data_IF_388962582635
#
_entry.id   IF_388962582635
#
_cell.length_a   1.000
_cell.length_b   1.000
_cell.length_c   1.000
_cell.angle_alpha   90.00
_cell.angle_beta   90.00
_cell.angle_gamma   90.00
#
_symmetry.space_group_name_H-M   'P 1'
#
loop_
_entity.id
_entity.type
_entity.pdbx_description
1 polymer ?
#
# COMPACT_ATOMS: atom_id res chain seq x y z
N UNK A 1 -48.21 -33.20 -36.73
CA UNK A 1 -48.79 -33.26 -35.39
C UNK A 1 -47.31 -32.04 -34.83
N UNK A 2 -47.23 -30.96 -34.53
CA UNK A 2 -46.03 -30.32 -33.99
C UNK A 2 -45.66 -30.49 -32.81
N UNK A 3 -44.29 -31.45 -32.48
CA UNK A 3 -44.11 -31.62 -30.72
C UNK A 3 -44.20 -30.17 -30.13
N UNK A 4 -45.29 -30.00 -29.40
CA UNK A 4 -45.17 -28.66 -28.11
C UNK A 4 -44.35 -29.17 -27.57
N UNK A 5 -43.51 -28.55 -27.28
CA UNK A 5 -42.77 -28.52 -26.62
C UNK A 5 -43.15 -28.19 -25.16
N UNK A 6 -43.04 -28.60 -23.97
CA UNK A 6 -44.24 -28.48 -22.81
C UNK A 6 -43.34 -27.58 -22.07
N UNK A 7 -43.98 -26.83 -21.28
CA UNK A 7 -43.01 -25.51 -20.73
C UNK A 7 -42.65 -26.20 -19.56
N UNK A 8 -42.08 -27.67 -19.01
CA UNK A 8 -41.49 -28.32 -18.12
C UNK A 8 -39.48 -28.27 -18.86
N UNK A 9 -40.07 -28.73 -19.54
CA UNK A 9 -38.77 -28.66 -20.95
C UNK A 9 -37.90 -27.48 -20.47
N UNK A 10 -38.72 -26.18 -21.25
CA UNK A 10 -37.66 -24.94 -21.26
C UNK A 10 -37.20 -24.09 -20.05
N UNK A 11 -37.97 -24.90 -19.11
CA UNK A 11 -37.95 -23.99 -17.65
C UNK A 11 -36.55 -24.88 -17.26
N UNK A 12 -36.27 -25.88 -17.29
CA UNK A 12 -34.87 -27.28 -17.09
C UNK A 12 -33.77 -26.77 -17.49
N UNK A 13 -33.87 -26.89 -19.19
CA UNK A 13 -33.12 -26.01 -19.95
C UNK A 13 -32.52 -25.18 -19.79
N UNK A 14 -33.00 -24.13 -18.79
CA UNK A 14 -32.78 -22.57 -18.23
C UNK A 14 -31.84 -22.81 -17.21
N UNK A 15 -32.56 -23.82 -16.38
CA UNK A 15 -31.84 -23.94 -15.13
C UNK A 15 -30.79 -24.61 -15.22
N UNK A 16 -30.25 -25.42 -15.98
CA UNK A 16 -29.33 -25.88 -16.80
C UNK A 16 -27.96 -25.00 -17.41
N UNK A 17 -28.73 -23.87 -18.09
CA UNK A 17 -27.80 -22.79 -18.46
C UNK A 17 -27.67 -22.05 -17.36
N UNK A 18 -28.57 -21.28 -16.70
CA UNK A 18 -28.02 -20.26 -15.30
C UNK A 18 -26.78 -21.70 -14.48
N UNK A 19 -27.12 -22.56 -14.10
CA UNK A 19 -26.27 -23.37 -13.47
C UNK A 19 -24.55 -23.30 -13.86
N UNK A 20 -24.84 -23.92 -15.56
CA UNK A 20 -23.17 -24.17 -16.15
C UNK A 20 -22.60 -22.41 -15.81
N UNK A 21 -23.44 -21.31 -16.19
CA UNK A 21 -23.23 -19.94 -15.74
C UNK A 21 -22.60 -19.59 -14.65
N UNK A 22 -22.81 -20.32 -13.33
CA UNK A 22 -22.22 -20.00 -12.09
C UNK A 22 -21.16 -20.64 -12.13
N UNK A 23 -21.18 -22.38 -12.77
CA UNK A 23 -19.93 -22.76 -12.38
C UNK A 23 -18.82 -22.09 -13.53
N UNK A 24 -18.75 -21.79 -14.39
CA UNK A 24 -17.81 -20.88 -15.25
C UNK A 24 -17.73 -19.68 -14.53
N UNK A 25 -18.45 -18.61 -14.15
CA UNK A 25 -18.38 -17.41 -13.52
C UNK A 25 -17.56 -17.80 -12.02
N UNK A 26 -17.65 -18.76 -11.32
CA UNK A 26 -16.88 -19.32 -10.00
C UNK A 26 -15.22 -19.38 -10.59
N UNK A 27 -14.89 -19.87 -11.15
CA UNK A 27 -13.50 -20.38 -12.02
C UNK A 27 -12.86 -19.18 -12.18
N UNK A 28 -13.88 -18.25 -12.81
CA UNK A 28 -13.24 -16.82 -13.52
C UNK A 28 -12.95 -16.06 -12.07
N UNK A 29 -13.98 -16.06 -11.14
CA UNK A 29 -13.83 -14.96 -9.88
C UNK A 29 -12.80 -15.80 -9.09
N UNK A 30 -12.29 -17.47 -8.79
CA UNK A 30 -11.32 -18.02 -8.01
C UNK A 30 -9.93 -17.52 -8.58
N UNK A 31 -9.64 -17.82 -10.03
CA UNK A 31 -8.93 -16.82 -10.66
C UNK A 31 -8.24 -15.07 -10.62
N UNK A 32 -9.59 -14.79 -10.80
CA UNK A 32 -9.08 -13.46 -10.09
C UNK A 32 -8.73 -13.19 -8.50
N UNK A 33 -8.98 -13.98 -7.96
CA UNK A 33 -9.07 -13.86 -6.67
C UNK A 33 -7.37 -13.97 -6.21
N UNK A 34 -6.41 -15.26 -6.96
CA UNK A 34 -5.48 -15.57 -6.89
C UNK A 34 -4.56 -14.70 -7.03
N UNK A 35 -5.23 -13.13 -8.48
CA UNK A 35 -4.23 -12.75 -8.84
C UNK A 35 -4.18 -11.57 -7.80
N UNK A 36 -5.43 -11.05 -7.24
CA UNK A 36 -5.69 -10.33 -5.92
C UNK A 36 -4.94 -10.25 -4.76
N UNK A 37 -4.57 -11.81 -4.51
CA UNK A 37 -3.94 -11.92 -3.54
C UNK A 37 -2.35 -12.11 -3.64
N UNK A 38 -1.89 -12.20 -5.15
CA UNK A 38 -0.35 -11.94 -5.68
C UNK A 38 0.13 -10.35 -5.22
N UNK A 39 -0.85 -9.50 -5.60
CA UNK A 39 -1.14 -8.24 -5.99
C UNK A 39 -1.04 -7.46 -4.78
N UNK A 40 -2.14 -7.79 -3.74
CA UNK A 40 -1.99 -7.75 -2.09
C UNK A 40 -0.37 -7.69 -1.57
N UNK A 41 -0.27 -9.48 -1.70
CA UNK A 41 1.19 -9.29 -1.09
C UNK A 41 2.68 -8.50 -1.35
N UNK A 42 2.41 -8.59 -2.76
CA UNK A 42 3.57 -7.52 -3.74
C UNK A 42 3.55 -6.08 -2.74
N UNK A 43 2.18 -5.35 -2.87
CA UNK A 43 1.81 -4.16 -2.28
C UNK A 43 2.25 -4.10 -0.94
N UNK A 44 2.03 -5.02 0.34
CA UNK A 44 2.62 -5.07 1.33
C UNK A 44 3.84 -5.15 1.44
N UNK A 45 4.08 -5.82 0.88
CA UNK A 45 5.92 -6.32 1.05
C UNK A 45 6.65 -4.84 0.47
N UNK A 46 6.57 -4.23 -0.56
CA UNK A 46 6.53 -2.90 -1.20
C UNK A 46 6.24 -1.64 -0.45
N UNK A 47 5.38 -1.73 0.27
CA UNK A 47 5.00 -0.84 1.36
C UNK A 47 5.73 -0.34 2.04
N UNK A 48 6.19 -2.08 3.07
CA UNK A 48 7.32 -2.50 4.13
C UNK A 48 7.80 -1.89 4.26
N UNK A 49 9.08 -2.26 2.80
CA UNK A 49 10.31 -1.53 1.83
C UNK A 49 10.25 0.13 2.38
N UNK A 50 9.32 0.69 1.67
CA UNK A 50 9.04 1.86 1.61
C UNK A 50 9.20 2.69 2.74
N UNK A 51 8.21 1.75 4.01
CA UNK A 51 8.58 2.66 5.40
C UNK A 51 9.86 2.10 6.23
N UNK A 52 10.75 1.28 5.95
CA UNK A 52 12.20 1.23 5.86
C UNK A 52 13.12 2.30 5.72
N UNK A 53 12.25 2.88 4.46
CA UNK A 53 13.10 4.35 3.50
C UNK A 53 12.72 5.27 4.16
N UNK A 54 11.69 5.28 4.32
CA UNK A 54 11.39 6.70 5.03
C UNK A 54 12.00 6.69 6.85
N UNK A 55 12.16 5.85 7.81
CA UNK A 55 12.54 5.62 8.80
C UNK A 55 14.38 5.89 8.43
N UNK A 56 14.95 5.87 7.59
CA UNK A 56 16.30 5.50 7.66
C UNK A 56 16.45 7.13 7.45
N UNK A 57 15.73 7.87 6.03
CA UNK A 57 15.60 9.23 5.63
C UNK A 57 14.94 9.69 6.61
N UNK A 58 14.45 10.07 7.99
CA UNK A 58 14.22 10.36 9.39
C UNK A 58 15.46 10.53 10.18
N UNK A 59 15.85 9.46 10.23
CA UNK A 59 17.66 9.60 10.58
C UNK A 59 18.32 10.47 10.38
N UNK A 60 18.44 10.01 8.79
CA UNK A 60 19.34 11.34 8.41
C UNK A 60 18.96 12.96 8.53
N UNK A 61 17.89 12.97 8.55
CA UNK A 61 17.20 14.43 8.86
C UNK A 61 17.60 15.21 10.12
N UNK A 62 17.22 13.88 11.38
CA UNK A 62 17.68 14.33 12.32
C UNK A 62 19.21 14.65 12.69
N UNK A 63 20.26 13.72 12.20
CA UNK A 63 21.38 13.83 11.87
C UNK A 63 21.97 15.18 11.45
N UNK A 64 21.34 15.19 10.48
CA UNK A 64 21.57 16.79 9.65
C UNK A 64 21.33 18.00 10.44
N UNK A 65 20.26 17.74 11.58
CA UNK A 65 19.53 19.03 12.29
C UNK A 65 20.39 18.86 13.56
N UNK A 66 21.02 17.80 13.74
CA UNK A 66 22.52 17.93 15.00
C UNK A 66 23.58 18.63 14.48
N UNK A 67 23.69 18.38 13.27
CA UNK A 67 25.01 19.53 12.93
C UNK A 67 24.88 20.47 12.26
N UNK A 68 24.18 20.98 12.33
CA UNK A 68 23.61 22.61 12.02
C UNK A 68 23.57 23.09 12.92
N UNK A 69 23.09 22.40 14.54
CA UNK A 69 22.80 22.99 15.86
C UNK A 69 24.26 23.16 16.57
N UNK A 70 24.98 21.91 16.33
CA UNK A 70 26.53 22.05 16.75
C UNK A 70 27.37 22.96 16.14
N UNK A 71 27.09 23.24 14.73
CA UNK A 71 28.19 24.12 14.01
C UNK A 71 27.15 25.81 14.93
N UNK A 72 26.22 26.02 14.68
CA UNK A 72 25.39 27.27 15.18
C UNK A 72 25.72 27.28 16.13
N UNK A 73 26.10 26.69 17.82
CA UNK A 73 26.94 26.86 18.73
C UNK A 73 27.97 27.21 18.99
N UNK A 74 28.75 26.34 17.93
CA UNK A 74 30.27 26.75 17.86
C UNK A 74 30.90 28.34 16.86
N UNK A 75 29.76 28.67 16.32
CA UNK A 75 29.35 30.06 15.74
C UNK A 75 29.32 31.34 17.39
N UNK A 76 28.09 30.80 17.60
CA UNK A 76 27.40 31.76 18.80
C UNK A 76 28.68 31.70 19.97
N UNK A 77 29.45 30.61 20.12
CA UNK A 77 30.71 30.56 21.22
C UNK A 77 32.11 31.94 20.76
N UNK A 78 32.15 31.31 19.41
CA UNK A 78 33.16 32.40 18.77
C UNK A 78 32.51 33.83 18.91
N UNK A 79 31.25 34.52 18.45
CA UNK A 79 30.52 35.65 19.01
C UNK A 79 30.75 36.05 20.01
N UNK A 80 30.08 35.26 20.88
CA UNK A 80 30.08 35.77 22.44
C UNK A 80 31.73 36.17 23.30
N UNK A 81 32.81 35.67 22.60
CA UNK A 81 34.12 35.49 23.05
C UNK A 81 35.13 36.67 22.55
N UNK A 82 34.91 38.02 23.05
CA UNK A 82 36.34 38.97 23.21
C UNK A 82 37.06 38.40 23.63
N UNK A 83 38.00 38.12 22.69
CA UNK A 83 38.98 36.98 22.85
C UNK A 83 40.14 36.37 21.82
N UNK A 84 41.03 37.46 21.21
CA UNK A 84 42.37 37.46 21.21
C UNK A 84 42.93 36.53 22.55
N UNK A 85 42.71 37.35 23.63
CA UNK A 85 42.69 37.19 24.91
C UNK A 85 42.76 35.27 25.73
N UNK A 86 40.84 35.47 25.17
CA UNK A 86 41.16 34.31 25.50
C UNK A 86 41.18 32.63 25.24
N UNK A 87 41.66 33.16 23.97
CA UNK A 87 41.67 31.21 23.08
C UNK A 87 43.38 30.86 23.54
N UNK A 88 44.05 32.51 23.39
CA UNK A 88 45.44 32.10 23.64
C UNK A 88 45.85 31.32 25.17
N UNK A 89 44.97 31.68 26.30
CA UNK A 89 44.77 31.41 27.14
C UNK A 89 44.62 29.70 27.65
N UNK A 90 43.87 29.14 26.55
CA UNK A 90 43.22 27.93 26.42
C UNK A 90 43.58 27.36 25.54
N UNK A 91 44.50 27.85 24.47
CA UNK A 91 44.98 26.90 23.50
C UNK A 91 43.83 26.24 22.39
N UNK A 92 43.10 27.30 21.94
CA UNK A 92 41.62 26.63 21.18
C UNK A 92 41.88 27.34 20.32
N UNK A 93 42.25 25.71 19.01
CA UNK A 93 42.37 26.45 17.88
C UNK A 93 41.08 26.62 17.19
N UNK A 94 40.30 27.73 16.68
CA UNK A 94 39.03 28.21 16.31
C UNK A 94 38.91 27.87 14.81
N UNK A 95 38.11 26.82 14.02
CA UNK A 95 38.26 27.05 12.83
C UNK A 95 37.10 28.53 12.70
N UNK A 96 37.65 28.80 11.20
CA UNK A 96 37.36 30.45 10.76
C UNK A 96 36.04 30.36 10.78
N UNK A 97 35.07 31.72 11.14
CA UNK A 97 33.79 31.80 11.19
C UNK A 97 33.45 32.03 9.72
N UNK A 98 33.58 32.18 8.71
CA UNK A 98 33.59 32.13 7.98
C UNK A 98 33.42 30.42 7.44
N UNK A 99 34.31 29.73 7.32
CA UNK A 99 34.14 28.45 7.47
C UNK A 99 33.00 27.71 8.18
N UNK A 100 32.66 27.98 8.83
CA UNK A 100 31.52 27.60 9.85
C UNK A 100 30.16 27.94 9.62
N UNK A 101 29.90 29.23 8.90
CA UNK A 101 29.00 29.51 8.20
C UNK A 101 28.80 28.67 7.11
N UNK A 102 29.80 28.63 6.28
CA UNK A 102 29.60 28.01 4.89
C UNK A 102 29.31 26.58 5.04
N UNK A 103 29.97 25.90 6.50
CA UNK A 103 29.62 24.41 6.70
C UNK A 103 28.04 24.43 7.15
N UNK A 104 27.81 25.44 8.17
CA UNK A 104 26.45 25.38 8.37
C UNK A 104 25.37 25.25 7.30
N UNK A 105 25.62 26.62 6.22
CA UNK A 105 24.92 26.80 4.92
C UNK A 105 24.64 25.23 4.27
N UNK A 106 26.19 24.65 3.97
CA UNK A 106 26.01 22.95 3.20
C UNK A 106 25.33 22.32 3.84
N UNK A 107 24.75 22.25 5.80
CA UNK A 107 24.36 21.28 6.36
C UNK A 107 22.74 21.44 5.79
N UNK A 108 22.11 23.06 6.09
CA UNK A 108 21.26 23.44 5.72
C UNK A 108 20.35 23.37 4.07
N UNK A 109 20.98 22.90 3.54
CA UNK A 109 21.00 22.63 2.06
C UNK A 109 20.61 21.53 1.77
N UNK A 110 21.62 19.92 2.73
CA UNK A 110 21.52 19.25 2.61
C UNK A 110 20.24 18.83 2.95
N UNK A 111 19.90 19.23 4.29
CA UNK A 111 18.30 19.23 5.74
C UNK A 111 17.51 19.04 4.29
N UNK A 112 17.25 20.48 3.46
CA UNK A 112 16.19 20.76 2.79
C UNK A 112 15.83 20.05 1.82
N UNK A 113 17.01 19.46 0.76
CA UNK A 113 16.86 18.45 0.21
C UNK A 113 16.55 16.57 0.65
N UNK A 114 16.99 16.65 1.82
CA UNK A 114 16.25 15.32 2.43
C UNK A 114 15.16 15.54 3.07
N UNK A 115 14.44 16.37 3.35
CA UNK A 115 12.95 16.81 3.72
C UNK A 115 11.82 16.90 2.17
N UNK A 116 12.30 16.82 0.91
CA UNK A 116 11.89 16.99 0.13
C UNK A 116 11.91 15.72 -0.37
N UNK A 117 12.91 14.76 -0.09
CA UNK A 117 13.13 13.18 -0.56
C UNK A 117 11.99 12.38 0.64
N UNK A 118 12.33 12.75 1.65
CA UNK A 118 11.23 12.07 2.52
C UNK A 118 9.77 12.64 2.83
N UNK A 119 9.39 14.17 1.77
CA UNK A 119 8.16 14.17 1.64
C UNK A 119 7.35 13.38 0.08
N UNK A 120 8.34 13.24 -0.64
CA UNK A 120 8.23 12.31 -2.11
C UNK A 120 7.91 10.79 -1.38
N UNK A 121 8.92 9.98 -0.57
CA UNK A 121 8.26 8.71 0.08
C UNK A 121 7.36 8.99 0.85
N UNK A 122 6.80 9.40 1.32
CA UNK A 122 5.50 9.47 2.28
C UNK A 122 4.20 9.64 1.55
N UNK A 123 4.40 10.66 0.29
CA UNK A 123 3.14 10.40 -0.68
C UNK A 123 3.05 9.37 -1.84
N UNK A 124 4.30 8.81 -1.98
CA UNK A 124 4.59 7.53 -2.49
C UNK A 124 3.93 6.06 -1.71
N UNK A 125 4.10 5.89 -0.37
CA UNK A 125 3.90 5.04 0.85
C UNK A 125 2.31 5.15 0.91
N UNK A 126 1.31 6.59 0.69
CA UNK A 126 0.31 6.95 0.80
C UNK A 126 -0.40 6.47 -0.13
N UNK A 127 0.06 6.69 -1.80
CA UNK A 127 -0.53 6.40 -3.02
C UNK A 127 -0.63 5.01 -2.73
N UNK A 128 0.51 3.94 -2.35
CA UNK A 128 0.59 2.45 -2.37
C UNK A 128 -0.69 1.72 -1.39
N UNK A 129 -0.35 2.33 -0.41
CA UNK A 129 -1.28 2.13 0.95
C UNK A 129 -3.17 2.00 0.36
N UNK A 130 -3.45 3.42 -0.70
CA UNK A 130 -4.55 3.83 -1.24
C UNK A 130 -4.85 2.23 -2.12
N UNK A 131 -3.76 1.96 -2.81
CA UNK A 131 -4.00 0.58 -4.02
C UNK A 131 -4.28 -0.26 -3.67
N UNK A 132 -3.43 -0.93 -2.39
CA UNK A 132 -3.71 -1.64 -1.05
C UNK A 132 -5.29 -2.02 -0.63
N UNK A 133 -5.60 -0.78 -0.44
CA UNK A 133 -6.64 -1.33 0.40
C UNK A 133 -8.17 -1.10 -0.73
N UNK A 134 -7.82 -0.69 -1.57
CA UNK A 134 -8.62 -1.01 -2.73
C UNK A 134 -8.77 -2.44 -3.47
N UNK A 135 -7.29 -2.91 -3.37
CA UNK A 135 -7.28 -4.73 -3.65
C UNK A 135 -7.68 -5.53 -2.64
N UNK A 136 -7.90 -4.92 -1.29
CA UNK A 136 -8.02 -5.38 0.06
C UNK A 136 -10.30 -5.68 0.14
N UNK A 137 -10.73 -4.39 -0.56
CA UNK A 137 -12.26 -4.11 -0.81
C UNK A 137 -11.99 -4.84 -2.24
N UNK A 138 -11.42 -4.93 -2.80
CA UNK A 138 -12.30 -6.12 -4.09
C UNK A 138 -12.05 -7.37 -3.91
N UNK A 139 -10.94 -7.75 -2.91
CA UNK A 139 -10.86 -9.37 -2.60
C UNK A 139 -12.11 -9.75 -2.22
N UNK A 140 -12.53 -8.72 -1.11
CA UNK A 140 -14.00 -8.64 -0.10
C UNK A 140 -15.02 -9.18 -1.38
N UNK A 141 -15.40 -8.34 -1.87
CA UNK A 141 -16.34 -7.88 -3.41
C UNK A 141 -16.34 -9.65 -4.04
N UNK A 142 -14.95 -10.00 -4.82
CA UNK A 142 -15.08 -11.40 -5.35
C UNK A 142 -15.35 -12.57 -4.38
N UNK A 143 -15.10 -12.37 -2.94
CA UNK A 143 -15.41 -13.16 -1.92
C UNK A 143 -16.83 -13.68 -1.90
N UNK A 144 -17.30 -12.31 -2.05
CA UNK A 144 -19.03 -12.66 -1.63
C UNK A 144 -19.41 -12.76 -2.93
N UNK A 145 -18.85 -12.58 -4.08
CA UNK A 145 -19.59 -12.93 -5.69
C UNK A 145 -19.28 -14.78 -5.78
N UNK A 146 -17.93 -14.83 -5.54
CA UNK A 146 -17.81 -16.96 -4.91
C UNK A 146 -19.66 -17.61 -4.23
N UNK A 147 -19.24 -16.45 -2.95
CA UNK A 147 -20.11 -17.11 -1.99
C UNK A 147 -21.61 -16.98 -2.68
N UNK A 148 -21.94 -16.43 -3.21
CA UNK A 148 -23.58 -16.18 -3.97
C UNK A 148 -23.44 -17.41 -5.12
N UNK A 149 -22.78 -17.24 -5.92
CA UNK A 149 -22.88 -18.17 -6.78
C UNK A 149 -22.53 -19.72 -6.57
N UNK A 150 -21.88 -20.05 -5.39
CA UNK A 150 -22.09 -21.33 -4.55
C UNK A 150 -23.07 -21.07 -4.25
N UNK A 151 -23.60 -21.16 -3.43
CA UNK A 151 -25.47 -20.99 -2.87
C UNK A 151 -25.92 -20.78 -4.09
N UNK A 152 -26.51 -20.26 -5.54
CA UNK A 152 -27.03 -20.08 -6.44
C UNK A 152 -26.64 -21.85 -7.15
N UNK A 153 -25.86 -22.53 -6.76
CA UNK A 153 -25.52 -23.87 -7.69
C UNK A 153 -25.88 -24.85 -6.84
N UNK A 154 -26.15 -24.89 -5.63
CA UNK A 154 -26.83 -25.90 -4.22
C UNK A 154 -28.15 -25.17 -4.34
N UNK A 155 -28.98 -24.44 -4.70
CA UNK A 155 -30.23 -24.09 -5.28
C UNK A 155 -30.69 -24.83 -6.38
N UNK A 156 -30.17 -24.50 -7.21
CA UNK A 156 -30.17 -25.08 -8.93
C UNK A 156 -30.38 -26.90 -8.98
N UNK A 157 -29.12 -27.46 -7.95
CA UNK A 157 -29.37 -28.60 -7.78
C UNK A 157 -30.67 -28.72 -6.59
N UNK A 158 -31.01 -28.68 -5.75
CA UNK A 158 -32.01 -28.90 -5.23
C UNK A 158 -33.40 -28.40 -6.21
N UNK A 159 -33.01 -27.77 -6.62
CA UNK A 159 -34.49 -27.64 -7.47
C UNK A 159 -34.95 -28.42 -8.70
N UNK A 160 -33.54 -28.93 -9.19
CA UNK A 160 -33.53 -30.13 -10.42
C UNK A 160 -33.69 -31.60 -9.67
N UNK A 161 -33.30 -32.00 -8.24
CA UNK A 161 -33.88 -33.00 -7.22
C UNK A 161 -35.16 -33.23 -7.34
N UNK A 162 -35.72 -31.93 -6.41
CA UNK A 162 -37.39 -32.05 -6.34
C UNK A 162 -38.00 -31.95 -7.75
N UNK A 163 -37.85 -31.73 -8.72
CA UNK A 163 -38.18 -31.39 -10.20
C UNK A 163 -38.22 -33.05 -10.86
N UNK A 164 -37.30 -33.87 -10.01
CA UNK A 164 -37.06 -35.24 -10.81
C UNK A 164 -37.71 -36.50 -9.88
N UNK A 165 -38.36 -35.58 -8.65
CA UNK A 165 -38.96 -36.48 -7.49
C UNK A 165 -40.29 -36.51 -7.93
N UNK A 166 -40.81 -35.66 -8.79
CA UNK A 166 -42.03 -35.40 -8.75
C UNK A 166 -42.57 -36.06 -10.06
N UNK A 167 -42.69 -37.59 -9.80
CA UNK A 167 -43.66 -38.60 -11.05
C UNK A 167 -45.03 -37.84 -11.59
N UNK A 168 -44.90 -37.89 -12.98
CA UNK A 168 -46.38 -38.07 -13.74
C UNK A 168 -47.60 -38.64 -13.03
N UNK A 169 -48.48 -38.13 -12.29
CA UNK A 169 -49.57 -38.81 -12.15
C UNK A 169 -50.39 -39.16 -13.51
#
# INVERSE_FOLDING_TARGET
MPLIETPRNGELESLNQSSKACYLNIKYLEDMLNVIHQKIDYLDNDLHYTDIQIMDKQKDIDYSVLCIYETQQKIDMQMLMDAPTVFSKYRVNLEDMVTLQEKKNSFDHQLNQERLELESLRKEAKEKSNELDRYRNLKQYVENQLSSNKTAICEYQHIKKSRNTQKPL
#
